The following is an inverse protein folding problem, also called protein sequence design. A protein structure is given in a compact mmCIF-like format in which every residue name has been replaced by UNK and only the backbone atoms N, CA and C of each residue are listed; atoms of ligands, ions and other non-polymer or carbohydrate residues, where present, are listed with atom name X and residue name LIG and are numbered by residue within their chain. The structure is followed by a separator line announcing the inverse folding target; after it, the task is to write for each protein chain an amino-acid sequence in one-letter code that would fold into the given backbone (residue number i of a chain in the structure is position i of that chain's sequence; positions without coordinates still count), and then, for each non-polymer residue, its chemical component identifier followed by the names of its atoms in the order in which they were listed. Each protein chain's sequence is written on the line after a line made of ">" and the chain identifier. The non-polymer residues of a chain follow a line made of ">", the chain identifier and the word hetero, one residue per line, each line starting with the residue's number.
data_IF_619159051765
#
_entry.id   IF_619159051765
#
_cell.length_a   1.000
_cell.length_b   1.000
_cell.length_c   1.000
_cell.angle_alpha   90.00
_cell.angle_beta   90.00
_cell.angle_gamma   90.00
#
_symmetry.space_group_name_H-M   'P 1'
#
loop_
_entity.id
_entity.type
_entity.pdbx_description
1 polymer ?
#
# COMPACT_ATOMS: atom_id res chain seq x y z
N UNK A 1 24.28 -20.72 -8.94
CA UNK A 1 24.22 -20.19 -7.81
C UNK A 1 22.51 -19.91 -7.86
N UNK A 2 22.23 -20.58 -7.22
CA UNK A 2 20.16 -20.74 -6.73
C UNK A 2 19.81 -20.63 -5.47
N UNK A 3 20.66 -20.87 -4.55
CA UNK A 3 20.33 -21.49 -2.60
C UNK A 3 20.02 -19.54 -1.92
N UNK A 4 20.24 -18.32 -2.53
CA UNK A 4 20.00 -16.81 -2.17
C UNK A 4 18.47 -16.61 -2.17
N UNK A 5 17.87 -17.24 -3.67
CA UNK A 5 16.42 -17.20 -3.57
C UNK A 5 15.44 -18.08 -2.88
N UNK A 6 15.64 -19.00 -2.28
CA UNK A 6 14.94 -19.95 -1.40
C UNK A 6 15.47 -19.40 -0.18
N UNK A 7 16.27 -19.22 0.31
CA UNK A 7 16.30 -18.00 1.97
C UNK A 7 16.01 -16.65 1.71
N UNK A 8 15.89 -16.49 0.76
CA UNK A 8 15.46 -14.89 0.96
C UNK A 8 14.00 -15.09 0.58
N UNK A 9 13.18 -15.89 0.15
CA UNK A 9 11.86 -15.99 -0.04
C UNK A 9 11.25 -16.86 1.42
N UNK A 10 12.43 -17.50 1.94
CA UNK A 10 11.65 -18.57 3.24
C UNK A 10 11.53 -16.64 4.54
N UNK A 11 12.89 -16.02 4.51
CA UNK A 11 12.95 -15.04 5.65
C UNK A 11 12.08 -14.43 5.09
N UNK A 12 11.20 -13.63 3.86
CA UNK A 12 10.08 -12.92 3.45
C UNK A 12 8.79 -13.36 3.92
N UNK A 13 8.69 -14.78 3.60
CA UNK A 13 7.38 -15.43 3.90
C UNK A 13 6.54 -14.87 5.48
N UNK A 14 7.20 -15.15 6.46
CA UNK A 14 6.81 -14.60 7.85
C UNK A 14 6.73 -13.13 7.94
N UNK A 15 6.96 -12.12 7.26
CA UNK A 15 7.29 -10.74 7.35
C UNK A 15 5.91 -10.24 6.62
N UNK A 16 6.12 -11.35 5.52
CA UNK A 16 4.51 -11.32 4.59
C UNK A 16 3.35 -11.67 4.70
N UNK A 17 3.25 -12.05 6.02
CA UNK A 17 2.12 -13.09 6.92
C UNK A 17 2.13 -11.88 7.70
N UNK A 18 2.84 -10.96 8.26
CA UNK A 18 2.44 -10.18 9.15
C UNK A 18 1.84 -9.01 8.52
N UNK A 19 2.88 -8.71 7.03
CA UNK A 19 2.30 -7.71 6.35
C UNK A 19 -0.03 -7.64 5.80
N UNK A 20 -0.12 -9.13 5.68
CA UNK A 20 -1.10 -9.62 5.92
C UNK A 20 -2.07 -9.67 7.14
N UNK A 21 -1.38 -9.18 8.13
CA UNK A 21 -2.03 -8.39 9.42
C UNK A 21 -2.06 -6.94 9.60
N UNK A 22 -1.20 -6.39 8.67
CA UNK A 22 -1.25 -4.76 8.84
C UNK A 22 -2.44 -4.00 8.43
N UNK A 23 -3.49 -4.00 9.53
CA UNK A 23 -4.55 -2.57 9.29
C UNK A 23 -4.15 -1.14 9.30
N UNK A 24 -4.11 -0.47 8.27
CA UNK A 24 -4.25 0.82 8.05
C UNK A 24 -5.01 1.34 8.58
N UNK A 25 -5.03 1.98 9.47
CA UNK A 25 -6.15 2.65 10.82
C UNK A 25 -5.64 3.96 10.50
N UNK A 26 -6.17 5.07 10.78
CA UNK A 26 -5.73 7.07 10.98
C UNK A 26 -4.96 6.78 11.96
N UNK A 27 -5.87 5.83 13.15
CA UNK A 27 -5.27 6.08 14.82
C UNK A 27 -3.50 5.14 14.61
N UNK A 28 -3.37 4.90 13.75
CA UNK A 28 -1.87 3.96 13.58
C UNK A 28 -0.94 4.97 13.43
N UNK A 29 0.08 5.50 14.28
CA UNK A 29 1.11 6.23 14.08
C UNK A 29 2.33 6.08 12.83
N UNK A 30 2.28 4.81 12.85
CA UNK A 30 3.29 4.24 12.04
C UNK A 30 2.81 3.98 10.50
N UNK A 31 1.68 3.96 10.15
CA UNK A 31 1.09 4.80 9.14
C UNK A 31 1.41 6.12 8.19
N UNK A 32 0.93 7.12 9.45
CA UNK A 32 1.91 8.64 9.14
C UNK A 32 3.24 8.74 9.01
N UNK A 33 4.19 7.89 10.01
CA UNK A 33 5.75 7.85 9.97
C UNK A 33 5.91 7.69 8.25
N UNK A 34 5.30 6.61 7.45
CA UNK A 34 5.65 5.55 6.74
C UNK A 34 5.21 6.50 5.32
N UNK A 35 4.00 7.59 5.34
CA UNK A 35 3.81 8.09 4.57
C UNK A 35 4.43 9.45 4.58
N UNK A 36 5.06 9.85 5.72
CA UNK A 36 6.03 10.68 5.98
C UNK A 36 7.45 10.86 5.30
N UNK A 37 7.91 9.44 5.46
CA UNK A 37 9.14 9.39 4.78
C UNK A 37 9.07 9.40 3.79
N UNK A 38 7.73 8.66 2.63
CA UNK A 38 7.40 7.79 1.33
C UNK A 38 7.46 10.01 0.59
N UNK A 39 6.97 10.68 1.40
CA UNK A 39 7.32 12.01 0.76
C UNK A 39 8.21 12.82 0.93
N UNK A 40 8.80 12.54 1.92
CA UNK A 40 10.19 13.05 2.05
C UNK A 40 11.01 12.31 0.49
N UNK A 41 11.23 10.91 0.89
CA UNK A 41 11.62 10.52 -0.73
C UNK A 41 11.13 10.79 -1.89
N UNK A 42 9.75 10.76 -2.52
CA UNK A 42 9.22 11.47 -3.16
C UNK A 42 9.92 13.13 -3.65
N UNK A 43 9.39 13.84 -2.49
CA UNK A 43 10.28 15.14 -3.04
C UNK A 43 11.53 15.19 -3.63
N UNK A 44 12.62 14.48 -3.39
CA UNK A 44 13.65 14.57 -4.24
C UNK A 44 13.25 14.18 -5.68
N UNK A 45 11.94 13.93 -6.05
CA UNK A 45 11.99 13.35 -7.34
C UNK A 45 10.80 14.20 -7.76
N UNK A 46 10.21 14.53 -7.30
CA UNK A 46 8.56 15.41 -7.72
C UNK A 46 8.66 17.34 -6.73
N UNK A 47 8.10 17.66 -7.63
CA UNK A 47 7.77 19.19 -6.86
C UNK A 47 6.80 19.26 -5.22
N UNK A 48 6.86 19.17 -4.65
CA UNK A 48 6.49 19.50 -3.08
C UNK A 48 5.16 19.20 -3.21
N UNK A 49 4.21 19.96 -4.33
CA UNK A 49 2.34 19.59 -4.56
C UNK A 49 2.26 18.18 -4.74
N UNK A 50 3.18 17.96 -5.69
CA UNK A 50 2.60 16.82 -6.57
C UNK A 50 3.29 15.42 -5.59
N UNK A 51 4.19 15.62 -4.85
CA UNK A 51 4.60 14.34 -3.81
C UNK A 51 3.31 14.48 -2.69
N UNK A 52 2.71 15.62 -2.39
CA UNK A 52 1.65 15.46 -1.40
C UNK A 52 0.25 15.18 -1.67
N UNK A 53 -0.02 15.65 -2.84
CA UNK A 53 -1.04 15.28 -3.71
C UNK A 53 -1.45 13.31 -3.85
N UNK A 54 0.47 12.74 -4.33
CA UNK A 54 0.71 11.45 -4.17
C UNK A 54 -0.24 10.81 -3.54
N UNK A 55 0.70 11.34 -2.07
CA UNK A 55 0.77 10.88 -0.73
C UNK A 55 -0.68 10.36 -0.20
N UNK A 56 -1.73 12.32 -0.04
CA UNK A 56 -2.98 12.01 0.08
C UNK A 56 -3.86 11.34 -0.49
N UNK A 57 -3.61 11.05 -1.51
CA UNK A 57 -4.44 10.15 -2.46
C UNK A 57 -4.22 8.29 -2.18
N UNK A 58 -2.53 8.27 -2.00
CA UNK A 58 -2.62 7.06 -1.83
C UNK A 58 -3.08 6.59 0.08
N UNK A 59 -2.64 8.02 0.54
CA UNK A 59 -3.76 7.51 2.13
C UNK A 59 -4.88 7.12 2.18
N UNK A 60 -6.12 8.13 1.23
CA UNK A 60 -7.29 7.81 1.40
C UNK A 60 -7.48 6.16 0.38
N UNK A 61 -6.60 5.81 -0.50
CA UNK A 61 -6.86 4.55 -1.19
C UNK A 61 -6.49 3.24 0.01
N UNK A 62 -5.39 3.54 0.71
CA UNK A 62 -5.09 2.64 2.11
C UNK A 62 -6.14 2.31 3.30
N UNK A 63 -6.36 3.36 3.26
CA UNK A 63 -7.56 3.70 4.64
C UNK A 63 -8.78 3.32 4.18
N UNK A 64 -9.47 3.36 2.85
CA UNK A 64 -10.80 2.81 2.06
C UNK A 64 -10.33 1.33 1.93
N UNK A 65 -9.12 0.84 1.57
CA UNK A 65 -8.62 -0.56 1.19
C UNK A 65 -9.26 -1.43 2.74
N UNK A 66 -8.31 -0.66 3.86
CA UNK A 66 -8.82 -0.93 5.07
C UNK A 66 -9.95 -1.17 6.05
N UNK A 67 -10.87 -0.41 5.78
CA UNK A 67 -12.56 -0.22 6.00
C UNK A 67 -13.29 -1.20 5.48
N UNK A 68 -13.03 -1.53 4.06
CA UNK A 68 -13.38 -2.40 3.22
C UNK A 68 -13.41 -3.59 3.75
N UNK A 69 -12.03 -3.79 4.16
CA UNK A 69 -11.43 -5.04 4.97
C UNK A 69 -12.20 -5.29 6.59
N UNK A 70 -12.38 -3.92 6.79
CA UNK A 70 -13.07 -4.59 8.18
C UNK A 70 -13.87 -4.51 7.96
N UNK A 71 -15.09 -3.96 7.15
CA UNK A 71 -16.27 -4.52 7.00
C UNK A 71 -16.99 -5.62 6.18
N UNK A 72 -15.81 -6.47 5.66
CA UNK A 72 -16.08 -7.03 5.00
C UNK A 72 -15.95 -9.06 5.59
N UNK A 73 -14.64 -8.47 6.95
CA UNK A 73 -14.21 -9.55 7.76
C UNK A 73 -15.74 -9.47 8.79
N UNK A 74 -16.69 -8.33 9.06
CA UNK A 74 -17.90 -8.61 9.99
C UNK A 74 -19.10 -9.27 9.50
N UNK A 75 -19.27 -9.62 8.21
CA UNK A 75 -19.79 -9.99 6.89
C UNK A 75 -19.26 -11.40 6.64
N UNK A 76 -20.34 -12.72 6.61
CA UNK A 76 -20.33 -14.18 6.89
C UNK A 76 -19.83 -14.06 5.37
N UNK A 77 -19.52 -14.04 4.61
CA UNK A 77 -18.33 -14.08 3.22
C UNK A 77 -17.13 -14.51 3.05
N UNK A 78 -16.75 -15.68 2.48
CA UNK A 78 -15.30 -16.40 2.80
C UNK A 78 -14.26 -15.33 2.44
N UNK A 79 -13.60 -15.39 3.95
CA UNK A 79 -12.27 -14.48 4.12
C UNK A 79 -11.54 -14.21 3.23
N UNK A 80 -10.78 -14.76 2.77
CA UNK A 80 -9.68 -14.91 1.89
C UNK A 80 -9.19 -14.77 0.39
N UNK A 81 -10.00 -14.81 0.17
CA UNK A 81 -10.71 -14.67 -1.44
C UNK A 81 -11.52 -13.48 -1.64
N UNK A 82 -11.95 -12.70 -0.88
CA UNK A 82 -12.48 -11.45 -0.61
C UNK A 82 -11.31 -10.34 -0.28
N UNK A 83 -11.33 -10.50 0.58
CA UNK A 83 -9.49 -9.78 0.93
C UNK A 83 -8.67 -9.79 0.26
N UNK A 84 -8.19 -10.71 -0.39
CA UNK A 84 -7.07 -10.76 -1.43
C UNK A 84 -7.25 -10.05 -2.52
N UNK A 85 -8.57 -9.66 -2.68
CA UNK A 85 -9.06 -9.45 -3.97
C UNK A 85 -9.04 -7.86 -4.23
N UNK A 86 -10.12 -7.07 -2.72
CA UNK A 86 -9.55 -6.02 -1.83
C UNK A 86 -7.84 -5.37 -2.25
N UNK A 87 -6.98 -5.94 -1.82
CA UNK A 87 -5.61 -5.49 -2.11
C UNK A 87 -5.43 -5.63 -3.29
N UNK A 88 -5.38 -6.27 -4.12
CA UNK A 88 -5.05 -6.10 -5.69
C UNK A 88 -5.45 -5.38 -6.36
N UNK A 89 -6.73 -4.62 -5.74
CA UNK A 89 -7.44 -3.84 -6.58
C UNK A 89 -6.66 -2.02 -6.01
N UNK A 90 -6.43 -2.05 -4.65
CA UNK A 90 -6.07 -1.08 -4.21
C UNK A 90 -4.21 -0.77 -4.40
N UNK A 91 -3.77 -2.10 -4.72
CA UNK A 91 -2.27 -1.97 -5.50
C UNK A 91 -2.49 -1.53 -6.62
N UNK A 92 -3.30 -1.76 -7.93
CA UNK A 92 -3.77 -1.59 -8.99
C UNK A 92 -4.17 -0.03 -9.08
N UNK A 93 -4.86 0.29 -8.45
CA UNK A 93 -5.09 2.19 -7.96
C UNK A 93 -3.71 2.61 -7.80
N UNK A 94 -2.75 2.38 -6.99
CA UNK A 94 -1.61 2.82 -6.71
C UNK A 94 -0.84 2.69 -7.92
N UNK A 95 -0.38 1.47 -8.51
CA UNK A 95 0.16 1.91 -9.36
C UNK A 95 -0.53 2.65 -10.31
N UNK A 96 -1.34 2.46 -10.72
CA UNK A 96 -2.07 3.35 -12.05
C UNK A 96 -1.69 4.89 -11.65
N UNK A 97 -1.93 5.25 -10.34
CA UNK A 97 -1.49 6.79 -9.68
C UNK A 97 -0.05 6.77 -10.15
N UNK A 98 0.79 5.55 -9.37
CA UNK A 98 2.22 5.95 -9.80
C UNK A 98 2.39 6.70 -11.50
N UNK A 99 2.34 6.10 -12.40
CA UNK A 99 2.45 5.88 -13.54
C UNK A 99 1.66 7.09 -13.87
N UNK A 100 0.39 7.23 -13.96
CA UNK A 100 -0.37 8.68 -13.82
C UNK A 100 0.74 10.03 -13.86
N UNK A 101 1.35 9.89 -12.45
CA UNK A 101 2.06 10.95 -11.80
C UNK A 101 3.37 10.68 -12.16
N UNK A 102 4.37 9.87 -12.35
CA UNK A 102 5.43 9.46 -13.02
C UNK A 102 5.26 10.20 -14.75
N UNK A 103 4.34 9.84 -15.59
CA UNK A 103 4.94 9.62 -16.94
C UNK A 103 3.72 10.86 -17.19
N UNK A 104 2.43 11.05 -17.28
CA UNK A 104 1.56 11.96 -17.62
C UNK A 104 1.57 13.25 -17.32
N UNK A 105 2.04 13.38 -15.96
CA UNK A 105 2.34 14.96 -15.30
C UNK A 105 3.25 15.88 -15.31
N UNK A 106 4.26 15.03 -16.46
CA UNK A 106 5.41 15.33 -16.49
C UNK A 106 5.72 15.97 -17.57
N UNK A 107 4.65 16.31 -18.32
CA UNK A 107 4.59 16.61 -19.61
C UNK A 107 3.43 17.63 -19.65
#
# INVERSE_FOLDING_TARGET
>A
MNIDLVALKESFIPYLDSLKGFHFSFLNPLFWIFLFILLLILRVFWYLEKSFYFCAMLAIILLTASKVENCMTIGIFGEDLTLLLVRIVALFLILMMFLYYAFVRDY
#
